data_IF_902244560789
#
_entry.id   IF_902244560789
#
_cell.length_a   1.000
_cell.length_b   1.000
_cell.length_c   1.000
_cell.angle_alpha   90.00
_cell.angle_beta   90.00
_cell.angle_gamma   90.00
#
_symmetry.space_group_name_H-M   'P 1'
#
loop_
_entity.id
_entity.type
_entity.pdbx_description
1 polymer ?
#
# COMPACT_ATOMS: atom_id res chain seq x y z
N UNK A 1 31.43 13.95 -16.66
CA UNK A 1 30.71 14.11 -16.39
C UNK A 1 29.74 14.20 -16.27
N UNK A 2 29.54 13.76 -16.40
CA UNK A 2 29.12 13.80 -16.35
C UNK A 2 28.36 13.76 -16.07
N UNK A 3 27.62 13.53 -16.44
CA UNK A 3 27.55 13.12 -16.08
C UNK A 3 26.68 12.95 -15.92
N UNK A 4 26.37 13.41 -15.54
CA UNK A 4 25.71 12.52 -15.35
C UNK A 4 25.08 12.78 -15.26
N UNK A 5 24.27 12.81 -15.37
CA UNK A 5 23.87 12.97 -15.41
C UNK A 5 23.00 12.27 -15.84
N UNK A 6 23.09 12.31 -16.22
CA UNK A 6 22.50 12.11 -16.65
C UNK A 6 21.89 11.41 -16.95
N UNK A 7 21.25 11.36 -16.95
CA UNK A 7 20.80 11.19 -16.69
C UNK A 7 20.35 10.31 -16.50
N UNK A 8 19.91 10.35 -16.53
CA UNK A 8 19.45 9.98 -16.86
C UNK A 8 18.27 9.87 -16.60
N UNK A 9 17.92 9.76 -17.26
CA UNK A 9 16.36 9.65 -17.75
C UNK A 9 16.09 8.09 -17.69
N UNK A 10 15.43 7.94 -16.67
CA UNK A 10 14.75 6.56 -16.39
C UNK A 10 13.72 6.22 -17.37
N UNK A 11 13.18 5.31 -18.15
CA UNK A 11 12.42 4.85 -18.79
C UNK A 11 11.60 3.70 -17.96
N UNK A 12 10.25 3.74 -17.81
CA UNK A 12 9.67 3.12 -16.67
C UNK A 12 8.57 2.84 -18.38
N UNK A 13 8.21 1.31 -18.34
CA UNK A 13 7.60 0.42 -18.98
C UNK A 13 6.12 -0.05 -17.85
N UNK A 14 5.14 0.07 -18.67
CA UNK A 14 3.74 -1.06 -18.04
C UNK A 14 3.61 -2.20 -19.06
N UNK A 15 3.53 -3.09 -18.76
CA UNK A 15 3.58 -4.26 -19.75
C UNK A 15 1.72 -4.45 -19.25
N UNK A 16 1.15 -4.80 -20.59
CA UNK A 16 -0.64 -4.81 -20.69
C UNK A 16 -0.32 -6.05 -19.37
N UNK A 17 -0.08 -7.07 -18.62
CA UNK A 17 -0.24 -8.08 -17.68
C UNK A 17 -0.58 -7.32 -16.68
N UNK A 18 0.80 -6.25 -16.54
CA UNK A 18 0.76 -5.67 -14.67
C UNK A 18 -0.26 -4.14 -15.04
N UNK A 19 -0.21 -4.16 -16.10
CA UNK A 19 -1.59 -2.66 -16.00
C UNK A 19 -3.07 -3.45 -15.76
N UNK A 20 -2.85 -4.00 -15.65
CA UNK A 20 -4.31 -5.37 -15.14
C UNK A 20 -4.29 -4.88 -14.05
N UNK A 21 -3.57 -4.52 -13.13
CA UNK A 21 -3.49 -4.46 -11.40
C UNK A 21 -4.22 -5.78 -10.80
N UNK A 22 -3.75 -5.60 -9.66
CA UNK A 22 -4.56 -6.24 -8.66
C UNK A 22 -5.27 -5.68 -7.28
N UNK A 23 -6.32 -5.90 -7.23
CA UNK A 23 -7.30 -5.02 -6.42
C UNK A 23 -7.30 -6.32 -4.83
N UNK A 24 -6.68 -5.62 -3.87
CA UNK A 24 -6.74 -5.68 -2.81
C UNK A 24 -7.72 -4.34 -1.55
N UNK A 25 -7.64 -5.25 -0.56
CA UNK A 25 -8.88 -4.53 0.43
C UNK A 25 -8.04 -4.59 1.83
N UNK A 26 -6.74 -4.73 2.04
CA UNK A 26 -6.22 -4.94 3.49
C UNK A 26 -4.22 -5.12 3.04
N UNK A 27 -3.72 -4.30 3.49
CA UNK A 27 -2.13 -4.80 3.35
C UNK A 27 -1.53 -4.47 4.71
N UNK A 28 -0.69 -5.62 5.12
CA UNK A 28 0.17 -5.78 6.20
C UNK A 28 1.48 -5.43 5.85
N UNK A 29 2.05 -4.67 7.05
CA UNK A 29 3.33 -4.20 6.65
C UNK A 29 4.24 -4.59 7.76
N UNK A 30 5.30 -4.73 7.59
CA UNK A 30 6.00 -5.72 8.73
C UNK A 30 7.64 -5.04 8.43
N UNK A 31 8.70 -5.10 9.26
CA UNK A 31 9.61 -4.72 8.84
C UNK A 31 10.88 -5.32 9.65
N UNK A 32 11.90 -5.42 9.10
CA UNK A 32 13.49 -5.93 9.65
C UNK A 32 14.44 -4.67 9.67
N UNK A 33 15.80 -4.88 10.03
CA UNK A 33 16.86 -3.76 10.05
C UNK A 33 17.08 -3.26 8.90
N UNK A 34 16.55 -3.95 7.84
CA UNK A 34 17.04 -3.81 6.58
C UNK A 34 16.12 -3.66 5.54
N UNK A 35 15.03 -3.94 5.73
CA UNK A 35 13.46 -3.93 4.55
C UNK A 35 12.28 -3.92 5.25
N UNK A 36 11.58 -3.65 4.61
CA UNK A 36 9.85 -3.75 4.43
C UNK A 36 9.57 -4.58 3.97
N UNK A 37 8.50 -5.18 4.40
CA UNK A 37 7.85 -6.27 3.31
C UNK A 37 6.24 -5.72 3.52
N UNK A 38 5.85 -5.57 2.30
CA UNK A 38 4.78 -5.29 2.29
C UNK A 38 3.58 -5.96 1.51
N UNK A 39 2.45 -6.65 2.36
CA UNK A 39 1.71 -7.71 1.49
C UNK A 39 0.36 -7.15 1.07
N UNK A 40 -0.25 -7.64 0.29
CA UNK A 40 -1.27 -6.83 -0.47
C UNK A 40 -2.39 -8.29 -0.23
N UNK A 41 -3.56 -7.90 0.12
CA UNK A 41 -4.18 -9.26 0.37
C UNK A 41 -5.42 -8.92 -0.11
N UNK A 42 -6.65 -9.95 -0.33
CA UNK A 42 -7.73 -9.72 -1.21
C UNK A 42 -8.38 -10.32 0.38
N UNK A 43 -9.71 -10.03 1.10
CA UNK A 43 -10.43 -10.68 2.06
C UNK A 43 -11.83 -10.25 1.54
N UNK A 44 -12.46 -11.81 1.01
CA UNK A 44 -14.09 -11.50 0.56
C UNK A 44 -14.22 -13.12 1.40
N UNK A 45 -15.44 -13.02 1.44
CA UNK A 45 -16.47 -13.51 2.41
C UNK A 45 -16.44 -14.83 1.67
N UNK A 46 -15.68 -16.37 2.25
CA UNK A 46 -16.06 -17.17 1.33
C UNK A 46 -14.40 -17.57 0.88
N UNK A 47 -13.61 -16.66 1.64
CA UNK A 47 -11.99 -16.79 1.58
C UNK A 47 -11.52 -16.82 2.29
N UNK A 48 -11.26 -18.51 2.92
CA UNK A 48 -10.83 -18.54 3.99
C UNK A 48 -9.52 -19.96 3.57
N UNK A 49 -8.12 -19.74 3.77
CA UNK A 49 -7.58 -18.35 4.57
C UNK A 49 -7.45 -17.35 3.57
N UNK A 50 -7.80 -16.42 3.78
CA UNK A 50 -6.96 -15.36 2.60
C UNK A 50 -5.30 -15.50 2.51
N UNK A 51 -5.21 -15.09 1.61
CA UNK A 51 -4.19 -14.78 0.48
C UNK A 51 -3.36 -14.08 0.42
N UNK A 52 -1.98 -13.87 0.30
CA UNK A 52 -1.43 -12.86 0.20
C UNK A 52 -1.11 -12.97 -1.35
N UNK A 53 -1.46 -11.94 -2.01
CA UNK A 53 -1.79 -11.63 -3.63
C UNK A 53 -0.31 -11.06 -3.73
N UNK A 54 0.28 -10.45 -3.38
CA UNK A 54 1.98 -9.53 -3.66
C UNK A 54 2.25 -9.50 -2.67
N UNK A 55 3.72 -9.61 -2.99
CA UNK A 55 4.77 -9.17 -1.52
C UNK A 55 5.54 -8.11 -2.45
N UNK A 56 5.42 -7.50 -1.63
CA UNK A 56 6.84 -6.12 -2.15
C UNK A 56 7.80 -5.61 -0.80
N UNK A 57 9.03 -6.09 -1.83
CA UNK A 57 10.15 -5.91 -0.44
C UNK A 57 10.72 -4.41 -0.61
N UNK A 58 10.39 -3.33 0.10
CA UNK A 58 11.85 -2.36 -0.24
C UNK A 58 12.66 -1.95 0.47
N UNK A 59 13.66 -1.35 0.35
CA UNK A 59 14.73 -0.73 1.79
C UNK A 59 13.75 0.20 2.32
N UNK A 60 14.27 0.57 3.75
CA UNK A 60 13.63 1.44 4.40
C UNK A 60 13.85 3.07 3.82
N UNK A 61 14.59 3.55 3.08
CA UNK A 61 14.73 4.72 2.65
C UNK A 61 13.40 4.50 1.42
N UNK A 62 13.39 3.32 1.03
CA UNK A 62 12.56 3.54 -0.19
C UNK A 62 10.76 3.44 0.60
N UNK A 63 10.95 2.60 1.40
CA UNK A 63 9.32 2.50 2.00
C UNK A 63 9.37 4.06 2.51
N UNK A 64 9.82 4.78 3.30
CA UNK A 64 10.09 6.22 3.46
C UNK A 64 9.23 7.28 2.63
N UNK A 65 9.81 6.96 1.25
CA UNK A 65 9.69 7.69 -0.22
C UNK A 65 8.26 7.64 -0.38
N UNK A 66 7.51 6.02 -0.36
CA UNK A 66 6.58 5.83 -0.50
C UNK A 66 5.32 6.42 0.50
N UNK A 67 5.65 6.07 1.64
CA UNK A 67 4.78 6.88 2.80
C UNK A 67 4.79 8.49 2.32
N UNK A 68 5.91 9.01 1.86
CA UNK A 68 5.26 10.48 1.32
C UNK A 68 4.64 10.53 0.51
N UNK A 69 4.73 10.05 -0.73
CA UNK A 69 4.51 9.96 -1.98
C UNK A 69 2.82 9.55 -2.03
N UNK A 70 2.15 8.52 -0.53
CA UNK A 70 0.77 8.05 -1.01
C UNK A 70 0.53 9.25 -0.33
N UNK A 71 1.21 9.74 0.80
CA UNK A 71 0.16 10.78 1.67
C UNK A 71 0.26 12.10 0.97
N UNK A 72 1.26 12.32 -0.13
CA UNK A 72 0.72 13.32 -1.07
C UNK A 72 -0.35 13.32 -1.66
N UNK A 73 -0.42 12.23 -2.39
CA UNK A 73 -1.38 11.16 -3.48
C UNK A 73 -3.26 11.03 -2.46
N UNK A 74 -3.01 10.87 -1.54
CA UNK A 74 -3.99 11.04 -0.51
C UNK A 74 -5.05 12.77 -0.72
N UNK A 75 -3.62 13.22 0.06
CA UNK A 75 -4.15 14.92 0.04
C UNK A 75 -4.83 15.56 -1.09
N UNK A 76 -4.06 15.07 -2.05
CA UNK A 76 -4.35 16.06 -3.70
C UNK A 76 -5.79 15.32 -3.74
N UNK A 77 -5.87 13.80 -3.76
CA UNK A 77 -7.22 13.15 -3.95
C UNK A 77 -8.77 13.91 -2.87
N UNK A 78 -8.09 13.92 -1.15
CA UNK A 78 -9.35 14.96 -0.48
C UNK A 78 -9.41 16.18 -1.22
N UNK A 79 -8.37 17.03 -1.64
CA UNK A 79 -8.71 18.36 -2.06
C UNK A 79 -9.55 18.48 -3.29
N UNK A 80 -9.60 17.25 -4.14
CA UNK A 80 -10.54 17.35 -5.00
C UNK A 80 -11.70 16.44 -4.86
N UNK A 81 -11.83 15.91 -4.16
CA UNK A 81 -13.08 14.60 -3.77
C UNK A 81 -13.84 14.69 -2.40
N UNK A 82 -13.23 15.56 -1.75
CA UNK A 82 -13.37 15.53 -0.38
C UNK A 82 -13.07 14.56 0.34
N UNK A 83 -13.03 14.61 2.12
CA UNK A 83 -12.38 13.68 2.75
C UNK A 83 -12.68 12.13 2.82
N UNK A 84 -11.54 11.69 2.63
CA UNK A 84 -11.35 9.90 2.74
C UNK A 84 -12.31 9.25 4.23
N UNK A 85 -12.89 8.61 4.74
CA UNK A 85 -13.89 8.61 5.40
C UNK A 85 -13.16 7.39 5.82
N UNK A 86 -13.13 6.60 6.77
CA UNK A 86 -12.36 5.21 7.09
C UNK A 86 -14.20 4.54 6.93
N UNK A 87 -14.14 3.69 6.46
CA UNK A 87 -15.47 2.76 6.57
C UNK A 87 -15.78 2.37 8.04
N UNK A 88 -17.10 2.53 8.04
CA UNK A 88 -17.58 2.37 9.41
C UNK A 88 -17.92 0.49 9.51
N UNK A 89 -17.16 0.18 10.31
CA UNK A 89 -17.39 -1.22 10.48
C UNK A 89 -18.82 -1.16 11.38
N UNK A 90 -19.67 -1.50 11.26
CA UNK A 90 -21.08 -1.51 11.99
C UNK A 90 -20.71 -2.37 13.18
N UNK A 91 -20.18 -2.36 13.27
CA UNK A 91 -19.84 -3.91 13.65
C UNK A 91 -19.05 -3.83 14.11
N UNK A 92 -18.72 -3.41 14.91
CA UNK A 92 -17.54 -3.77 15.18
C UNK A 92 -16.97 -4.20 15.87
N UNK A 93 -17.18 -4.87 15.99
CA UNK A 93 -16.81 -4.91 17.11
C UNK A 93 -15.75 -5.23 17.15
N UNK A 94 -16.35 -5.09 18.05
CA UNK A 94 -15.46 -5.13 18.85
C UNK A 94 -14.50 -5.58 19.24
N UNK A 95 -14.83 -6.25 19.45
CA UNK A 95 -13.94 -6.44 19.69
C UNK A 95 -12.62 -7.11 19.10
N UNK A 96 -13.05 -7.05 18.78
CA UNK A 96 -12.31 -7.20 18.40
C UNK A 96 -11.79 -6.93 18.67
N UNK A 97 -11.69 -6.83 18.94
CA UNK A 97 -10.95 -7.02 18.78
C UNK A 97 -9.95 -7.42 18.53
N UNK A 98 -10.21 -7.42 18.12
CA UNK A 98 -9.63 -7.68 17.84
C UNK A 98 -8.11 -7.33 16.86
N UNK A 99 -8.41 -7.65 15.53
CA UNK A 99 -7.59 -7.61 14.74
C UNK A 99 -6.90 -5.55 14.47
N UNK A 100 -6.04 -5.13 14.94
CA UNK A 100 -5.77 -3.78 14.53
C UNK A 100 -5.91 -3.69 13.47
N UNK A 101 -6.81 -2.72 12.72
CA UNK A 101 -6.61 -2.67 11.25
C UNK A 101 -5.15 -2.00 10.28
N UNK A 102 -4.91 -2.80 9.87
CA UNK A 102 -3.59 -1.79 9.43
C UNK A 102 -3.86 -0.55 8.72
N UNK A 103 -4.88 -0.26 7.98
CA UNK A 103 -5.40 0.96 7.50
C UNK A 103 -5.27 1.79 8.27
N UNK A 104 -6.27 1.71 9.39
CA UNK A 104 -6.47 2.73 10.32
C UNK A 104 -5.37 2.57 11.28
N UNK A 105 -4.53 2.14 11.39
CA UNK A 105 -3.20 2.07 12.34
C UNK A 105 -3.30 2.62 13.08
N UNK A 106 -3.60 3.04 12.42
CA UNK A 106 -2.67 3.15 13.34
C UNK A 106 -2.53 3.47 13.66
#
# INVERSE_FOLDING_TARGET
>A
MANQNQQQEIKIELSPEVAKGNNCNLAMIAHGPNEFFMDFITVAPNMNPARVQTRVIMTPENAKQLLHALAENVQRYEQTFGEIKPRQPKQQQPGNGGIPNPFMGA
#
